data_IF_171398202418
#
_entry.id   IF_171398202418
#
_cell.length_a   1.000
_cell.length_b   1.000
_cell.length_c   1.000
_cell.angle_alpha   90.00
_cell.angle_beta   90.00
_cell.angle_gamma   90.00
#
_symmetry.space_group_name_H-M   'P 1'
#
loop_
_entity.id
_entity.type
_entity.pdbx_description
1 polymer ?
#
# COMPACT_ATOMS: atom_id res chain seq x y z
N UNK A 1 -26.08 -8.61 37.55
CA UNK A 1 -26.33 -7.86 36.48
C UNK A 1 -26.21 -8.76 35.04
N UNK A 2 -26.75 -9.19 34.18
CA UNK A 2 -26.60 -9.35 33.13
C UNK A 2 -26.26 -8.90 31.28
N UNK A 3 -24.98 -9.05 31.56
CA UNK A 3 -24.73 -8.51 30.21
C UNK A 3 -23.46 -9.14 29.32
N UNK A 4 -24.44 -8.99 27.90
CA UNK A 4 -23.57 -10.14 27.28
C UNK A 4 -22.74 -9.16 25.93
N UNK A 5 -21.06 -9.25 26.17
CA UNK A 5 -20.20 -8.15 25.47
C UNK A 5 -19.78 -9.07 24.35
N UNK A 6 -19.60 -8.61 22.82
CA UNK A 6 -19.26 -9.27 21.80
C UNK A 6 -18.43 -8.20 21.16
N UNK A 7 -17.62 -8.75 20.51
CA UNK A 7 -16.69 -7.95 19.55
C UNK A 7 -17.26 -6.76 18.71
N UNK A 8 -16.59 -5.61 18.69
CA UNK A 8 -16.57 -4.20 18.17
C UNK A 8 -17.24 -4.52 16.74
N UNK A 9 -18.63 -4.02 17.09
CA UNK A 9 -18.83 -3.81 15.57
C UNK A 9 -18.46 -3.39 14.61
N UNK A 10 -17.26 -2.51 14.52
CA UNK A 10 -16.51 -2.11 13.46
C UNK A 10 -15.88 -3.01 13.20
N UNK A 11 -15.38 -3.99 14.03
CA UNK A 11 -14.44 -5.72 13.53
C UNK A 11 -15.43 -6.57 13.17
N UNK A 12 -16.68 -6.81 13.51
CA UNK A 12 -18.30 -7.62 12.72
C UNK A 12 -18.00 -7.07 11.40
N UNK A 13 -18.17 -5.93 11.30
CA UNK A 13 -18.97 -5.20 9.65
C UNK A 13 -17.18 -5.63 9.49
N UNK A 14 -16.15 -5.15 9.37
CA UNK A 14 -15.20 -5.53 8.90
C UNK A 14 -14.76 -6.85 8.44
N UNK A 15 -14.89 -8.18 9.01
CA UNK A 15 -14.94 -9.76 8.76
C UNK A 15 -16.19 -10.00 7.89
N UNK A 16 -17.09 -9.12 7.91
CA UNK A 16 -18.58 -9.20 7.14
C UNK A 16 -18.29 -9.00 5.53
N UNK A 17 -17.35 -7.66 5.32
CA UNK A 17 -17.23 -7.07 4.45
C UNK A 17 -16.48 -7.97 3.75
N UNK A 18 -14.59 -8.50 4.20
CA UNK A 18 -13.94 -8.92 3.94
C UNK A 18 -14.02 -10.27 3.64
N UNK A 19 -15.62 -11.07 4.07
CA UNK A 19 -16.14 -12.08 3.49
C UNK A 19 -16.87 -12.10 2.44
N UNK A 20 -17.35 -10.64 1.83
CA UNK A 20 -17.73 -10.32 0.13
C UNK A 20 -16.87 -9.79 -0.84
N UNK A 21 -15.73 -8.79 0.28
CA UNK A 21 -14.93 -8.13 -1.21
C UNK A 21 -14.07 -9.09 -1.52
N UNK A 22 -12.82 -10.60 -0.77
CA UNK A 22 -12.46 -11.02 -1.43
C UNK A 22 -12.52 -11.81 -2.24
N UNK A 23 -13.82 -12.64 -1.97
CA UNK A 23 -13.99 -13.21 -3.47
C UNK A 23 -14.74 -12.58 -4.61
N UNK A 24 -14.64 -11.29 -4.35
CA UNK A 24 -14.98 -10.23 -5.60
C UNK A 24 -14.04 -10.10 -6.05
N UNK A 25 -13.11 -9.61 -5.55
CA UNK A 25 -11.83 -8.90 -6.10
C UNK A 25 -10.69 -10.02 -6.73
N UNK A 26 -10.74 -11.17 -5.77
CA UNK A 26 -10.76 -12.22 -6.64
C UNK A 26 -10.94 -12.57 -8.44
N UNK A 27 -12.09 -12.36 -8.36
CA UNK A 27 -12.79 -12.68 -9.97
C UNK A 27 -12.06 -11.64 -10.42
N UNK A 28 -12.44 -10.50 -9.47
CA UNK A 28 -11.82 -9.17 -10.86
C UNK A 28 -10.36 -9.33 -11.44
N UNK A 29 -9.48 -9.60 -10.30
CA UNK A 29 -8.28 -9.74 -10.51
C UNK A 29 -7.64 -10.75 -11.46
N UNK A 30 -8.58 -11.87 -11.35
CA UNK A 30 -8.49 -12.90 -12.53
C UNK A 30 -8.69 -12.97 -13.98
N UNK A 31 -10.46 -12.04 -13.98
CA UNK A 31 -10.67 -11.70 -15.45
C UNK A 31 -10.05 -10.51 -16.08
N UNK A 32 -9.63 -9.82 -15.11
CA UNK A 32 -8.35 -8.77 -16.18
C UNK A 32 -7.19 -9.17 -16.61
N UNK A 33 -6.74 -10.16 -15.84
CA UNK A 33 -5.57 -11.30 -16.08
C UNK A 33 -5.87 -11.93 -17.11
N UNK A 34 -6.72 -12.51 -17.70
CA UNK A 34 -7.48 -13.15 -18.77
C UNK A 34 -7.49 -12.38 -20.10
N UNK A 35 -8.31 -10.97 -19.83
CA UNK A 35 -8.15 -10.22 -20.55
C UNK A 35 -6.76 -9.85 -21.42
N UNK A 36 -5.87 -9.72 -20.60
CA UNK A 36 -4.19 -9.79 -20.95
C UNK A 36 -3.58 -11.22 -21.30
N UNK A 37 -4.24 -11.91 -21.55
CA UNK A 37 -3.62 -13.54 -21.36
C UNK A 37 -3.65 -13.30 -23.22
N UNK A 38 -4.97 -13.05 -23.78
CA UNK A 38 -5.20 -12.85 -25.13
C UNK A 38 -3.83 -11.84 -25.73
N UNK A 39 -3.53 -11.20 -25.66
CA UNK A 39 -2.53 -10.05 -26.09
C UNK A 39 -1.27 -10.52 -26.01
N UNK A 40 -0.99 -11.88 -24.99
CA UNK A 40 0.58 -12.35 -24.77
C UNK A 40 0.99 -12.14 -23.41
N UNK A 41 0.40 -11.02 -22.80
CA UNK A 41 0.72 -10.59 -21.82
C UNK A 41 0.71 -11.58 -20.46
N UNK A 42 1.40 -12.26 -20.33
CA UNK A 42 1.43 -13.72 -19.36
C UNK A 42 1.64 -13.01 -17.76
N UNK A 43 2.76 -12.21 -17.80
CA UNK A 43 2.80 -11.73 -16.55
C UNK A 43 1.56 -11.29 -15.71
N UNK A 44 0.59 -10.42 -16.42
CA UNK A 44 -0.19 -9.87 -15.83
C UNK A 44 -0.96 -10.75 -15.48
N UNK A 45 -1.56 -12.15 -16.32
CA UNK A 45 -2.40 -12.93 -16.06
C UNK A 45 -1.67 -13.82 -14.75
N UNK A 46 -0.18 -13.41 -14.65
CA UNK A 46 0.13 -14.12 -13.78
C UNK A 46 -0.09 -13.72 -12.32
N UNK A 47 -0.46 -12.73 -12.08
CA UNK A 47 -0.45 -11.64 -11.04
C UNK A 47 -1.74 -11.75 -10.92
N UNK A 48 -3.18 -11.66 -11.70
CA UNK A 48 -4.21 -12.18 -11.09
C UNK A 48 -4.51 -13.32 -10.84
N UNK A 49 -3.90 -14.49 -10.98
CA UNK A 49 -4.07 -16.22 -10.51
C UNK A 49 -3.33 -15.81 -9.61
N UNK A 50 -2.28 -14.82 -8.81
CA UNK A 50 -1.92 -14.94 -7.35
C UNK A 50 -2.70 -14.30 -7.01
N UNK A 51 -3.00 -12.85 -7.13
CA UNK A 51 -4.21 -12.02 -6.61
C UNK A 51 -5.16 -13.27 -6.20
N UNK A 52 -5.95 -13.52 -7.39
CA UNK A 52 -7.47 -14.80 -6.78
C UNK A 52 -6.44 -15.31 -5.40
N UNK A 53 -5.32 -16.96 -5.82
CA UNK A 53 -5.31 -17.64 -4.71
C UNK A 53 -4.77 -17.04 -3.40
N UNK A 54 -4.41 -15.69 -3.44
CA UNK A 54 -4.17 -15.03 -2.22
C UNK A 54 -5.85 -14.64 -1.43
N UNK A 55 -7.04 -14.24 -2.31
CA UNK A 55 -8.16 -13.77 -1.76
C UNK A 55 -8.66 -15.26 -1.17
N UNK A 56 -8.24 -15.99 -2.06
CA UNK A 56 -8.93 -17.13 -1.70
C UNK A 56 -8.57 -17.85 -0.32
N UNK A 57 -7.08 -17.75 0.14
CA UNK A 57 -6.31 -17.94 1.18
C UNK A 57 -7.17 -16.57 2.37
N UNK A 58 -7.49 -15.31 2.32
CA UNK A 58 -7.92 -15.11 3.11
C UNK A 58 -9.11 -15.09 3.62
N UNK A 59 -10.48 -15.17 2.55
CA UNK A 59 -11.67 -15.52 2.66
C UNK A 59 -11.40 -16.80 3.76
N UNK A 60 -10.81 -18.10 3.06
CA UNK A 60 -10.52 -18.86 3.76
C UNK A 60 -10.22 -18.88 5.57
N UNK A 61 -9.03 -17.88 5.80
CA UNK A 61 -8.64 -17.41 7.02
C UNK A 61 -9.93 -16.72 7.95
N UNK A 62 -10.57 -15.91 7.10
CA UNK A 62 -11.35 -14.74 7.91
C UNK A 62 -12.91 -15.87 8.30
N UNK A 63 -13.03 -17.16 7.41
CA UNK A 63 -14.22 -17.82 7.50
C UNK A 63 -13.76 -18.57 8.98
N UNK A 64 -12.61 -18.89 9.06
CA UNK A 64 -12.47 -19.85 10.47
C UNK A 64 -12.39 -18.87 11.47
N UNK A 65 -12.34 -17.11 11.44
CA UNK A 65 -12.51 -16.51 12.94
C UNK A 65 -14.10 -17.09 13.02
N UNK A 66 -13.72 -17.22 14.48
CA UNK A 66 -15.35 -17.74 15.07
C UNK A 66 -15.24 -16.10 15.99
N UNK A 67 -16.67 -16.14 15.82
CA UNK A 67 -17.18 -15.14 16.73
C UNK A 67 -16.76 -15.15 18.14
N UNK A 68 -16.39 -14.24 19.24
CA UNK A 68 -15.74 -14.13 20.62
C UNK A 68 -17.09 -13.82 21.60
N UNK A 69 -17.43 -13.96 22.12
CA UNK A 69 -18.90 -13.36 23.29
C UNK A 69 -18.03 -13.24 25.20
N UNK A 70 -18.65 -12.46 25.74
CA UNK A 70 -18.26 -12.73 26.93
C UNK A 70 -19.65 -12.70 27.65
N UNK A 71 -20.21 -13.45 28.67
CA UNK A 71 -20.97 -12.43 29.31
C UNK A 71 -20.86 -12.74 30.97
N UNK A 72 -20.80 -11.73 31.53
CA UNK A 72 -20.80 -11.31 33.33
C UNK A 72 -22.10 -11.56 33.71
N UNK A 73 -22.17 -12.03 34.68
CA UNK A 73 -23.20 -12.35 36.17
C UNK A 73 -22.99 -12.39 37.13
N UNK A 74 -23.60 -12.10 38.36
CA UNK A 74 -23.06 -11.57 39.76
C UNK A 74 -22.42 -12.82 40.17
N UNK A 75 -22.63 -13.85 39.56
CA UNK A 75 -21.99 -14.85 40.48
C UNK A 75 -20.28 -15.80 39.50
N UNK A 76 -20.36 -15.32 37.95
CA UNK A 76 -19.65 -15.79 37.21
C UNK A 76 -19.37 -15.17 35.59
N UNK A 77 -18.13 -15.44 34.93
CA UNK A 77 -18.20 -14.88 34.27
C UNK A 77 -18.31 -16.10 33.10
N UNK A 78 -18.96 -16.02 31.86
CA UNK A 78 -19.22 -17.21 30.43
C UNK A 78 -18.47 -16.93 29.20
N UNK A 79 -17.45 -17.36 28.68
CA UNK A 79 -17.05 -17.33 27.68
C UNK A 79 -17.63 -17.97 26.55
N UNK A 80 -17.36 -17.29 25.51
CA UNK A 80 -17.98 -18.18 24.19
C UNK A 80 -17.53 -18.44 23.12
N UNK A 81 -16.62 -19.55 22.43
CA UNK A 81 -16.26 -19.26 21.42
C UNK A 81 -17.12 -20.09 20.29
N UNK A 82 -17.80 -19.31 18.80
CA UNK A 82 -18.63 -20.06 18.36
C UNK A 82 -19.41 -21.01 19.12
N UNK A 83 -19.23 -22.20 19.30
CA UNK A 83 -20.52 -23.51 19.70
C UNK A 83 -19.68 -23.93 21.22
N UNK A 84 -18.92 -23.68 21.23
CA UNK A 84 -18.20 -23.74 22.80
C UNK A 84 -18.46 -22.48 23.77
N UNK A 85 -18.64 -22.72 24.78
CA UNK A 85 -19.21 -22.10 26.23
C UNK A 85 -18.18 -22.71 27.09
N UNK A 86 -18.15 -22.00 28.18
CA UNK A 86 -16.84 -21.84 28.64
C UNK A 86 -17.63 -21.15 30.31
N UNK A 87 -18.16 -21.78 31.25
CA UNK A 87 -18.15 -20.92 32.89
C UNK A 87 -17.30 -21.05 33.40
N UNK A 88 -16.94 -19.20 34.51
CA UNK A 88 -16.36 -19.78 35.34
C UNK A 88 -16.64 -18.49 36.08
N UNK A 89 -16.87 -19.15 37.54
CA UNK A 89 -16.61 -18.84 38.78
C UNK A 89 -16.17 -17.44 39.07
N UNK A 90 -16.27 -16.32 39.98
CA UNK A 90 -15.15 -15.80 39.63
C UNK A 90 -14.03 -16.20 41.11
N UNK A 91 -14.59 -16.71 41.84
CA UNK A 91 -13.32 -17.58 42.88
C UNK A 91 -12.50 -18.30 42.10
N UNK A 92 -12.77 -18.94 40.85
CA UNK A 92 -12.09 -19.64 39.85
C UNK A 92 -10.81 -19.16 39.26
N UNK A 93 -11.32 -17.34 39.47
CA UNK A 93 -10.18 -16.70 38.85
C UNK A 93 -9.31 -16.00 39.46
N UNK A 94 -8.01 -16.58 38.97
CA UNK A 94 -6.54 -16.02 40.22
C UNK A 94 -6.23 -14.25 39.73
N UNK A 95 -6.37 -13.91 38.85
CA UNK A 95 -5.53 -12.50 38.44
C UNK A 95 -6.03 -12.02 36.88
N UNK A 96 -6.10 -11.23 36.45
CA UNK A 96 -6.25 -10.42 35.35
C UNK A 96 -4.44 -9.66 35.45
N UNK A 97 -4.39 -9.83 34.34
CA UNK A 97 -2.69 -8.98 33.85
C UNK A 97 -2.97 -7.96 32.86
N UNK A 98 -2.99 -6.81 32.52
CA UNK A 98 -3.46 -5.64 31.29
C UNK A 98 -1.95 -5.69 30.98
N UNK A 99 -1.26 -5.78 29.81
CA UNK A 99 -0.50 -5.40 28.86
C UNK A 99 -0.80 -4.04 28.04
N UNK A 100 -1.68 -3.33 28.44
CA UNK A 100 -2.19 -2.17 27.84
C UNK A 100 -2.52 -2.60 25.83
N UNK A 101 -2.40 -3.78 25.93
CA UNK A 101 -3.37 -4.39 24.33
C UNK A 101 -4.09 -5.09 24.33
N UNK A 102 -3.49 -6.53 25.47
CA UNK A 102 -4.52 -7.37 25.74
C UNK A 102 -4.76 -7.70 27.12
N UNK A 103 -6.02 -8.04 27.55
CA UNK A 103 -6.75 -8.64 28.94
C UNK A 103 -6.36 -9.67 28.88
N UNK A 104 -5.20 -10.29 29.95
CA UNK A 104 -5.37 -12.00 29.98
C UNK A 104 -5.97 -11.96 31.46
N UNK A 105 -6.73 -13.25 31.11
CA UNK A 105 -7.59 -13.59 32.13
C UNK A 105 -6.97 -15.15 33.21
N UNK A 106 -6.72 -15.45 33.78
CA UNK A 106 -6.23 -16.63 34.81
C UNK A 106 -7.10 -17.75 35.57
N UNK A 107 -6.76 -18.42 35.62
CA UNK A 107 -7.53 -19.50 36.41
C UNK A 107 -6.61 -20.16 37.26
N UNK A 108 -6.76 -21.14 38.07
CA UNK A 108 -6.06 -22.00 38.92
C UNK A 108 -5.24 -23.45 37.54
N UNK A 109 -5.83 -23.19 36.67
CA UNK A 109 -5.52 -23.78 35.66
C UNK A 109 -4.64 -23.54 34.58
N UNK A 110 -4.76 -22.27 34.52
CA UNK A 110 -3.51 -21.16 33.81
C UNK A 110 -4.54 -20.39 32.73
N UNK A 111 -4.31 -20.22 31.60
CA UNK A 111 -4.73 -18.63 30.53
C UNK A 111 -6.53 -19.40 30.36
N UNK A 112 -7.46 -18.58 30.77
CA UNK A 112 -8.97 -18.96 30.34
C UNK A 112 -9.35 -17.93 29.33
N UNK A 113 -8.73 -16.83 29.05
CA UNK A 113 -9.49 -15.98 27.96
C UNK A 113 -8.29 -14.91 27.67
N UNK A 114 -7.70 -14.15 26.34
CA UNK A 114 -7.01 -12.95 25.90
C UNK A 114 -8.28 -12.43 25.64
N UNK A 115 -8.29 -11.09 25.57
CA UNK A 115 -9.11 -9.82 25.20
C UNK A 115 -8.25 -8.64 25.20
N UNK A 116 -8.17 -8.53 23.48
CA UNK A 116 -7.55 -7.28 22.82
C UNK A 116 -8.67 -6.15 23.02
N UNK A 117 -8.14 -5.17 23.03
CA UNK A 117 -8.61 -3.53 22.98
C UNK A 117 -9.30 -3.30 21.70
N UNK A 118 -8.60 -4.22 20.42
CA UNK A 118 -8.26 -3.67 19.50
C UNK A 118 -9.67 -4.50 18.96
N UNK A 119 -10.05 -5.35 19.79
CA UNK A 119 -11.60 -6.72 19.15
C UNK A 119 -12.65 -6.00 20.27
N UNK A 120 -12.50 -5.92 21.21
CA UNK A 120 -13.30 -5.20 21.96
C UNK A 120 -13.43 -3.72 22.70
N UNK A 121 -14.85 -3.25 23.05
CA UNK A 121 -14.48 -1.83 23.14
C UNK A 121 -13.74 -1.61 24.90
N UNK A 122 -13.00 -0.71 25.12
CA UNK A 122 -12.04 -0.03 26.03
C UNK A 122 -13.32 -0.25 27.12
N UNK A 123 -14.04 0.36 26.80
CA UNK A 123 -15.33 0.57 28.21
C UNK A 123 -16.09 -0.31 28.69
N UNK A 124 -16.28 -1.73 27.78
CA UNK A 124 -16.58 -3.10 28.23
C UNK A 124 -15.53 -4.11 28.80
N UNK A 125 -13.92 -3.71 28.51
CA UNK A 125 -12.99 -4.47 29.09
C UNK A 125 -12.36 -4.07 30.67
N UNK A 126 -12.97 -2.40 30.81
CA UNK A 126 -12.95 -1.21 31.76
C UNK A 126 -13.98 -2.23 32.69
N UNK A 127 -15.44 -2.44 32.32
CA UNK A 127 -15.75 -3.15 33.40
C UNK A 127 -15.81 -4.12 34.23
N UNK A 128 -15.94 -4.81 33.00
CA UNK A 128 -14.92 -6.46 33.46
C UNK A 128 -14.03 -6.19 34.67
N UNK A 129 -13.24 -5.43 34.34
CA UNK A 129 -12.15 -5.42 35.60
C UNK A 129 -12.04 -4.66 36.44
N UNK A 130 -13.49 -3.67 36.10
CA UNK A 130 -14.07 -2.94 37.74
C UNK A 130 -14.80 -4.53 38.25
N UNK A 131 -15.67 -5.40 37.54
CA UNK A 131 -16.57 -6.28 37.74
C UNK A 131 -15.71 -7.41 38.84
N UNK A 132 -14.76 -7.56 38.34
CA UNK A 132 -13.16 -8.72 38.92
C UNK A 132 -12.94 -8.40 40.24
N UNK A 133 -12.40 -6.65 39.83
CA UNK A 133 -11.79 -6.57 41.22
C UNK A 133 -12.69 -6.28 42.57
N UNK A 134 -14.00 -5.97 42.25
CA UNK A 134 -15.31 -5.72 43.21
C UNK A 134 -15.20 -7.44 44.14
N UNK A 135 -14.74 -8.30 42.86
CA UNK A 135 -14.75 -9.93 43.60
C UNK A 135 -13.15 -10.49 44.33
N UNK A 136 -12.82 -9.20 44.62
CA UNK A 136 -11.40 -9.19 45.11
C UNK A 136 -10.12 -10.12 44.06
N UNK A 137 -10.56 -9.60 43.27
CA UNK A 137 -9.33 -10.71 42.05
C UNK A 137 -7.99 -9.71 41.65
N UNK A 138 -7.09 -10.28 42.31
CA UNK A 138 -6.01 -9.31 41.72
C UNK A 138 -5.63 -9.24 40.34
N UNK A 139 -5.84 -7.75 39.87
CA UNK A 139 -5.27 -6.87 38.53
C UNK A 139 -4.16 -6.41 38.96
N UNK A 140 -3.18 -6.58 37.67
CA UNK A 140 -1.79 -6.30 37.35
C UNK A 140 -1.96 -5.51 36.58
N UNK A 141 -1.31 -4.18 36.20
CA UNK A 141 -1.58 -3.54 34.93
C UNK A 141 0.38 -3.22 35.00
N UNK A 142 0.59 -3.87 33.76
CA UNK A 142 1.96 -4.49 33.34
C UNK A 142 2.20 -3.09 32.38
N UNK A 143 1.40 -2.16 31.59
CA UNK A 143 1.45 -1.35 30.83
C UNK A 143 2.57 0.00 31.65
N UNK A 144 2.38 0.38 32.91
CA UNK A 144 3.51 1.01 33.43
C UNK A 144 4.89 0.57 33.32
N UNK A 145 5.04 -0.61 33.40
CA UNK A 145 6.68 -1.57 33.75
C UNK A 145 7.14 -2.11 32.84
N UNK A 146 7.10 -1.97 31.42
CA UNK A 146 7.61 -2.03 30.15
C UNK A 146 6.92 -1.24 29.16
N UNK A 147 7.62 -0.01 29.46
CA UNK A 147 7.63 0.23 27.49
C UNK A 147 8.50 -0.21 26.96
N UNK A 148 8.42 -1.62 26.07
CA UNK A 148 9.28 -2.16 25.46
C UNK A 148 9.97 -1.41 24.36
N UNK A 149 11.09 -1.47 24.27
CA UNK A 149 12.32 -0.53 23.57
C UNK A 149 11.29 -0.06 22.07
N UNK A 150 11.00 0.64 22.21
CA UNK A 150 10.47 1.56 20.60
C UNK A 150 11.80 0.66 19.37
N UNK A 151 11.22 -0.33 18.87
CA UNK A 151 11.95 -0.51 17.97
C UNK A 151 12.59 0.24 16.89
N UNK A 152 11.56 1.51 16.70
CA UNK A 152 11.50 2.93 15.86
C UNK A 152 12.48 3.40 16.78
N UNK A 153 13.66 4.54 15.55
CA UNK A 153 14.13 5.64 15.75
C UNK A 153 13.60 6.64 16.28
N UNK A 154 14.03 7.55 17.07
CA UNK A 154 13.29 8.00 18.34
C UNK A 154 13.24 9.23 17.38
N UNK A 155 11.96 10.33 17.61
CA UNK A 155 11.21 11.64 16.00
C UNK A 155 12.53 12.74 16.62
N UNK A 156 13.32 12.55 17.68
CA UNK A 156 14.45 13.82 17.34
C UNK A 156 15.66 13.09 16.45
N UNK A 157 15.76 11.81 16.49
CA UNK A 157 17.07 11.48 15.07
C UNK A 157 16.34 11.44 13.79
N UNK A 158 15.18 11.09 13.64
CA UNK A 158 14.07 10.63 12.54
C UNK A 158 14.07 11.51 12.00
N UNK A 159 13.13 13.12 12.67
CA UNK A 159 12.52 14.22 12.14
C UNK A 159 13.95 15.15 11.19
N UNK A 160 14.84 15.30 11.54
CA UNK A 160 16.16 15.43 10.51
C UNK A 160 16.36 14.67 9.40
N UNK A 161 16.25 13.79 9.41
CA UNK A 161 16.66 12.84 8.55
C UNK A 161 15.25 13.00 7.70
N UNK A 162 14.22 12.81 7.49
CA UNK A 162 12.65 12.75 6.97
C UNK A 162 13.61 14.37 6.31
N UNK A 163 13.73 15.37 7.33
CA UNK A 163 13.45 16.80 6.56
C UNK A 163 14.80 16.88 5.41
N UNK A 164 16.21 16.41 5.62
CA UNK A 164 16.80 16.38 4.57
C UNK A 164 16.14 15.56 3.57
N UNK A 165 15.93 14.12 3.26
CA UNK A 165 15.39 13.31 2.41
C UNK A 165 14.26 13.95 1.22
N UNK A 166 13.49 15.18 2.62
CA UNK A 166 12.64 16.16 1.82
C UNK A 166 13.00 17.20 0.92
N UNK A 167 14.60 17.56 1.73
CA UNK A 167 14.99 18.60 0.81
C UNK A 167 15.14 18.13 -0.67
N UNK A 168 16.33 16.96 -0.32
CA UNK A 168 16.97 16.03 -1.84
C UNK A 168 15.67 15.99 -2.65
N UNK A 169 14.39 15.46 -2.39
CA UNK A 169 13.27 15.48 -3.07
C UNK A 169 13.07 17.11 -3.84
N UNK A 170 12.57 18.01 -3.35
CA UNK A 170 12.72 19.13 -3.53
C UNK A 170 13.51 19.90 -4.71
N UNK A 171 14.69 19.57 -4.46
CA UNK A 171 15.84 19.66 -5.36
C UNK A 171 15.80 18.99 -6.54
N UNK A 172 15.57 17.55 -6.60
CA UNK A 172 15.19 16.26 -7.29
C UNK A 172 13.42 17.14 -8.67
N UNK A 173 12.78 17.69 -8.01
CA UNK A 173 11.84 18.11 -8.59
C UNK A 173 11.81 19.53 -9.43
N UNK A 174 12.64 20.05 -8.66
CA UNK A 174 13.31 21.50 -9.59
C UNK A 174 14.27 20.92 -10.81
N UNK A 175 15.26 20.24 -10.25
CA UNK A 175 16.05 20.05 -11.57
C UNK A 175 15.29 18.63 -12.61
N UNK A 176 14.15 17.88 -11.95
CA UNK A 176 13.18 17.46 -12.59
C UNK A 176 12.36 18.07 -13.86
N UNK A 177 11.55 19.43 -13.34
CA UNK A 177 11.18 20.47 -14.00
C UNK A 177 11.75 21.24 -14.96
N UNK A 178 13.27 21.45 -14.88
CA UNK A 178 14.16 22.19 -15.81
C UNK A 178 14.68 21.10 -16.72
N UNK A 179 14.58 19.79 -16.84
CA UNK A 179 14.75 19.05 -17.51
C UNK A 179 16.31 18.29 -17.01
N UNK A 180 17.05 18.93 -16.19
CA UNK A 180 18.36 18.58 -15.82
C UNK A 180 18.52 17.07 -15.22
N UNK A 181 17.33 16.36 -14.89
CA UNK A 181 17.38 14.96 -14.64
C UNK A 181 17.25 14.53 -16.00
N UNK A 182 18.09 13.92 -16.51
CA UNK A 182 18.54 12.95 -17.66
C UNK A 182 18.69 11.83 -17.14
N UNK A 183 19.27 11.29 -16.03
CA UNK A 183 19.43 9.81 -15.69
C UNK A 183 18.14 8.99 -14.86
N UNK A 184 17.35 8.65 -15.59
CA UNK A 184 16.64 7.37 -15.37
C UNK A 184 16.76 6.95 -13.88
N UNK A 185 18.04 6.25 -13.36
CA UNK A 185 18.07 5.58 -12.78
C UNK A 185 18.23 6.51 -11.25
N UNK A 186 18.49 7.67 -11.20
CA UNK A 186 18.56 8.45 -10.02
C UNK A 186 17.21 9.05 -10.00
N UNK A 187 16.75 9.56 -11.19
CA UNK A 187 14.87 9.61 -10.63
C UNK A 187 14.08 8.76 -10.69
N UNK A 188 14.67 7.37 -11.08
CA UNK A 188 13.77 6.47 -10.18
C UNK A 188 13.99 5.95 -8.74
N UNK A 189 15.34 5.75 -8.38
CA UNK A 189 15.76 5.66 -7.30
C UNK A 189 15.44 6.57 -6.21
N UNK A 190 15.27 7.90 -6.86
CA UNK A 190 14.97 8.62 -6.00
C UNK A 190 12.78 9.07 -5.41
N UNK A 191 12.09 8.59 -6.92
CA UNK A 191 11.05 8.46 -6.39
C UNK A 191 10.43 7.07 -6.61
N UNK A 192 11.42 6.04 -6.03
CA UNK A 192 10.29 4.69 -5.47
C UNK A 192 11.34 4.72 -4.43
N UNK A 193 12.47 4.77 -4.16
CA UNK A 193 13.17 4.19 -2.39
C UNK A 193 12.98 5.20 -1.16
N UNK A 194 12.28 6.29 -1.59
CA UNK A 194 12.46 7.36 -0.84
C UNK A 194 10.86 7.29 0.02
N UNK A 195 9.73 7.31 -0.79
CA UNK A 195 8.39 7.05 -0.43
C UNK A 195 8.22 4.99 0.12
N UNK A 196 8.93 4.69 -0.61
CA UNK A 196 8.99 3.06 0.19
C UNK A 196 9.37 2.88 1.66
N UNK A 197 10.65 4.02 1.73
CA UNK A 197 11.33 3.95 3.00
C UNK A 197 10.24 4.68 3.79
N UNK A 198 9.71 5.70 3.16
CA UNK A 198 9.02 6.57 4.45
C UNK A 198 7.81 6.06 4.55
N UNK A 199 7.44 5.03 3.80
CA UNK A 199 6.24 4.18 3.96
C UNK A 199 6.10 3.07 5.18
N UNK A 200 7.26 2.41 4.84
CA UNK A 200 7.75 1.16 5.96
C UNK A 200 7.75 1.76 7.46
N UNK A 201 8.66 3.05 7.77
CA UNK A 201 8.37 3.68 8.62
C UNK A 201 7.45 4.22 9.46
N UNK A 202 6.50 4.83 8.48
CA UNK A 202 5.26 5.45 8.66
C UNK A 202 4.34 3.91 9.11
N UNK A 203 4.34 2.83 8.73
CA UNK A 203 3.60 1.81 8.64
C UNK A 203 4.26 1.29 10.01
N UNK A 204 5.42 1.05 10.91
CA UNK A 204 6.10 0.92 11.57
C UNK A 204 5.60 1.97 12.99
N UNK A 205 5.99 3.09 13.22
CA UNK A 205 5.34 3.93 13.97
C UNK A 205 3.71 3.80 14.36
N UNK A 206 2.93 3.18 13.35
CA UNK A 206 1.36 2.88 13.28
C UNK A 206 1.58 1.29 14.04
N UNK A 207 2.36 0.23 13.89
CA UNK A 207 2.50 -0.53 14.07
C UNK A 207 2.65 -0.91 15.62
N UNK A 208 3.37 0.13 16.06
CA UNK A 208 3.77 0.43 17.54
C UNK A 208 2.57 1.63 18.23
N UNK A 209 1.58 1.80 17.66
CA UNK A 209 0.67 2.97 18.31
C UNK A 209 0.76 4.17 18.87
N UNK A 210 2.46 4.27 18.01
CA UNK A 210 3.27 5.67 18.80
C UNK A 210 2.79 6.93 17.81
N UNK A 211 1.05 7.56 18.30
CA UNK A 211 0.18 8.24 17.60
C UNK A 211 1.12 9.61 17.75
N UNK A 212 1.98 10.01 18.92
CA UNK A 212 2.22 11.52 18.75
C UNK A 212 3.35 11.84 18.22
N UNK A 213 4.16 10.58 17.68
CA UNK A 213 5.26 10.59 16.57
C UNK A 213 4.58 10.76 15.08
N UNK A 214 4.38 10.23 14.89
CA UNK A 214 2.84 10.17 13.52
C UNK A 214 2.52 11.57 12.99
N UNK A 215 1.94 12.45 14.62
CA UNK A 215 1.45 13.77 14.22
C UNK A 215 2.22 14.71 14.12
N UNK A 216 3.46 14.38 14.34
CA UNK A 216 4.89 15.34 14.70
C UNK A 216 5.20 15.36 13.26
N UNK A 217 4.94 13.81 12.79
CA UNK A 217 6.26 13.25 11.18
C UNK A 217 4.96 14.13 10.06
N UNK A 218 3.90 13.76 10.25
CA UNK A 218 2.77 13.46 8.92
C UNK A 218 3.20 14.83 7.96
N UNK A 219 3.28 15.67 8.26
CA UNK A 219 3.57 16.43 7.15
C UNK A 219 5.14 16.64 6.47
N UNK A 220 5.97 15.63 7.26
CA UNK A 220 7.10 15.49 6.35
C UNK A 220 6.74 13.76 5.62
N UNK A 221 5.80 13.22 6.46
CA UNK A 221 5.77 11.69 5.64
C UNK A 221 4.84 12.25 4.58
N UNK A 222 3.31 12.81 4.54
CA UNK A 222 3.49 13.48 2.89
C UNK A 222 3.78 14.33 2.33
N UNK A 223 4.94 14.89 2.21
CA UNK A 223 6.22 15.53 1.35
C UNK A 223 7.13 14.53 1.02
N UNK A 224 7.50 13.25 1.61
CA UNK A 224 8.08 11.95 1.83
C UNK A 224 7.36 11.35 0.20
N UNK A 225 5.97 11.01 0.41
CA UNK A 225 4.83 10.34 -0.51
C UNK A 225 4.88 11.38 -1.89
N UNK A 226 4.45 12.14 -1.74
CA UNK A 226 3.79 13.31 -2.85
C UNK A 226 4.61 13.89 -3.70
N UNK A 227 5.63 14.69 -3.32
CA UNK A 227 7.00 14.88 -4.02
C UNK A 227 7.96 13.85 -5.00
N UNK A 228 8.32 12.85 -4.67
CA UNK A 228 8.90 12.04 -5.44
C UNK A 228 7.58 11.47 -6.54
N UNK A 229 6.76 11.50 -5.69
CA UNK A 229 5.81 10.48 -7.09
C UNK A 229 5.47 11.53 -7.96
N UNK A 230 5.21 13.12 -7.82
CA UNK A 230 5.20 13.77 -8.88
C UNK A 230 6.47 13.92 -9.39
N UNK A 231 7.37 14.05 -9.12
CA UNK A 231 8.93 13.80 -9.57
C UNK A 231 8.89 12.93 -10.73
N UNK A 232 8.65 11.63 -9.90
CA UNK A 232 8.54 10.02 -10.99
C UNK A 232 7.77 10.76 -12.13
N UNK A 233 6.53 11.01 -12.11
CA UNK A 233 5.63 11.42 -13.08
C UNK A 233 5.83 11.80 -14.16
N UNK A 234 6.33 13.11 -13.88
CA UNK A 234 6.86 14.19 -14.25
C UNK A 234 8.47 14.20 -15.53
N UNK A 235 9.00 12.77 -15.03
CA UNK A 235 10.37 12.35 -15.96
C UNK A 235 9.65 11.14 -16.62
N UNK A 236 8.77 10.35 -16.40
CA UNK A 236 7.78 9.44 -17.09
C UNK A 236 7.54 10.19 -18.46
N UNK A 237 6.62 11.25 -18.18
CA UNK A 237 5.73 11.61 -18.92
C UNK A 237 6.66 12.62 -20.06
N UNK A 238 7.94 13.07 -19.29
CA UNK A 238 8.61 14.13 -20.51
C UNK A 238 9.97 13.00 -21.21
N UNK A 239 9.96 11.44 -20.90
CA UNK A 239 10.91 11.01 -21.06
C UNK A 239 10.05 9.74 -22.33
N UNK A 240 8.96 8.95 -21.74
CA UNK A 240 7.96 8.59 -22.52
C UNK A 240 7.23 8.54 -23.27
N UNK A 241 7.04 8.23 -24.68
CA UNK A 241 5.62 7.74 -25.30
C UNK A 241 4.82 6.79 -25.21
N UNK A 242 4.11 6.68 -23.73
CA UNK A 242 3.56 5.54 -23.82
C UNK A 242 2.86 4.81 -25.16
N UNK A 243 2.84 3.98 -25.78
CA UNK A 243 2.28 3.48 -26.75
C UNK A 243 0.27 3.20 -26.69
N UNK A 244 0.90 1.68 -25.30
CA UNK A 244 -0.58 1.61 -24.60
C UNK A 244 -0.58 1.59 -23.30
N UNK A 245 -1.72 2.28 -22.60
CA UNK A 245 -1.79 2.30 -21.02
C UNK A 245 -2.72 1.21 -20.60
N UNK A 246 -3.48 0.34 -21.55
CA UNK A 246 -4.49 -0.53 -20.69
C UNK A 246 -3.43 -1.64 -19.73
N UNK A 247 -2.25 -2.12 -20.22
CA UNK A 247 -1.75 -2.92 -19.49
C UNK A 247 -0.99 -2.49 -17.98
N UNK A 248 -0.96 -0.98 -18.01
CA UNK A 248 -0.26 -1.05 -16.79
C UNK A 248 -1.86 -0.44 -16.04
N UNK A 249 -2.89 0.68 -16.71
CA UNK A 249 -4.08 0.37 -15.88
C UNK A 249 -4.46 -0.94 -15.45
N UNK A 250 -4.15 -2.23 -15.46
CA UNK A 250 -4.78 -3.64 -15.30
C UNK A 250 -3.90 -3.35 -14.27
N UNK A 251 -2.44 -3.96 -14.43
CA UNK A 251 -1.35 -4.14 -13.41
C UNK A 251 -1.34 -3.82 -12.32
N UNK A 252 -1.44 -2.32 -12.57
CA UNK A 252 -1.98 -1.49 -10.87
C UNK A 252 -3.16 -1.71 -10.47
N UNK A 253 -4.31 -2.06 -10.95
CA UNK A 253 -5.82 -2.34 -10.45
C UNK A 253 -5.45 -3.35 -9.91
N UNK A 254 -4.54 -4.62 -10.46
CA UNK A 254 -4.38 -6.20 -9.62
C UNK A 254 -3.40 -6.01 -8.49
N UNK A 255 -2.08 -5.09 -8.77
CA UNK A 255 -1.39 -4.84 -7.15
C UNK A 255 -1.83 -4.27 -6.10
N UNK A 256 -2.55 -2.80 -6.52
CA UNK A 256 -3.42 -2.01 -5.52
C UNK A 256 -4.53 -2.66 -4.87
N UNK A 257 -5.04 -3.84 -5.58
CA UNK A 257 -6.41 -4.54 -4.52
C UNK A 257 -5.28 -5.41 -4.25
N UNK A 258 -4.12 -6.31 -4.32
CA UNK A 258 -3.68 -6.91 -3.55
C UNK A 258 -3.00 -6.37 -2.02
N UNK A 259 -2.15 -5.23 -2.27
CA UNK A 259 -2.03 -4.68 -1.48
C UNK A 259 -2.84 -3.76 -0.71
N UNK A 260 -3.81 -3.49 -0.79
CA UNK A 260 -4.91 -3.14 -0.27
C UNK A 260 -5.47 -4.01 0.45
N UNK A 261 -5.62 -5.10 -0.03
CA UNK A 261 -6.34 -6.14 1.02
C UNK A 261 -5.75 -6.82 2.34
N UNK A 262 -4.15 -6.88 1.84
CA UNK A 262 -3.17 -7.51 3.00
C UNK A 262 -2.96 -6.24 3.55
N UNK A 263 -2.81 -4.93 3.36
CA UNK A 263 -2.54 -3.80 4.89
C UNK A 263 -4.03 -3.49 5.16
N UNK A 264 -5.39 -4.34 4.71
CA UNK A 264 -5.99 -4.20 5.28
C UNK A 264 -6.60 -5.62 6.22
N UNK A 265 -5.98 -6.55 5.85
CA UNK A 265 -5.73 -8.02 6.82
C UNK A 265 -4.61 -7.45 7.69
N UNK A 266 -3.66 -6.89 7.60
CA UNK A 266 -2.47 -7.27 8.42
C UNK A 266 -2.64 -6.02 9.60
N UNK A 267 -3.47 -4.80 8.84
CA UNK A 267 -3.65 -3.45 9.96
C UNK A 267 -4.63 -4.13 11.25
N UNK A 268 -5.74 -4.59 10.53
CA UNK A 268 -6.66 -5.08 11.87
C UNK A 268 -5.55 -6.27 12.93
N UNK A 269 -4.27 -6.59 12.94
CA UNK A 269 -3.71 -7.34 13.80
C UNK A 269 -3.09 -6.23 14.46
N UNK A 270 -2.29 -5.61 13.60
CA UNK A 270 -1.24 -4.51 14.09
C UNK A 270 -1.67 -3.29 14.76
N UNK A 271 -3.44 -2.91 14.49
CA UNK A 271 -3.98 -1.81 15.11
C UNK A 271 -3.99 -0.47 13.92
N UNK A 272 -3.10 -0.84 12.92
CA UNK A 272 -2.85 0.36 11.88
C UNK A 272 -4.72 1.12 11.50
N UNK A 273 -4.49 2.61 11.77
CA UNK A 273 -5.67 3.31 11.07
C UNK A 273 -6.02 3.26 9.58
N UNK A 274 -7.17 3.30 9.48
CA UNK A 274 -7.59 3.21 8.14
C UNK A 274 -7.39 4.50 7.55
N UNK A 275 -6.38 4.67 7.00
CA UNK A 275 -5.31 6.18 6.35
C UNK A 275 -5.83 6.42 5.12
N UNK A 276 -6.79 7.04 4.88
CA UNK A 276 -7.52 7.82 3.08
C UNK A 276 -6.20 8.22 2.50
N UNK A 277 -5.50 9.13 3.04
CA UNK A 277 -4.17 9.73 2.98
C UNK A 277 -3.09 8.42 2.12
N UNK A 278 -2.46 6.90 2.83
CA UNK A 278 -1.99 6.24 2.30
C UNK A 278 -2.79 5.32 1.33
N UNK A 279 -3.99 5.20 1.22
CA UNK A 279 -4.32 4.53 0.34
C UNK A 279 -4.71 5.19 -0.93
N UNK A 280 -5.20 6.87 -0.65
CA UNK A 280 -4.77 7.90 -2.04
C UNK A 280 -3.29 7.72 -2.74
N UNK A 281 -2.30 7.93 -1.73
CA UNK A 281 -0.62 7.60 -2.52
C UNK A 281 -0.81 6.27 -2.91
N UNK A 282 -1.06 4.80 -2.45
CA UNK A 282 -1.08 3.81 -3.01
C UNK A 282 -1.75 3.85 -4.71
N UNK A 283 -2.68 4.56 -4.74
CA UNK A 283 -3.17 4.60 -5.92
C UNK A 283 -2.03 5.30 -7.31
N UNK A 284 -1.64 6.49 -6.86
CA UNK A 284 -0.92 7.38 -7.56
C UNK A 284 0.60 6.46 -8.08
N UNK A 285 1.10 5.63 -6.55
CA UNK A 285 2.47 5.54 -6.68
C UNK A 285 2.61 3.88 -7.18
N UNK A 286 1.62 3.21 -7.03
CA UNK A 286 1.49 1.94 -7.82
C UNK A 286 1.82 1.85 -9.09
N UNK A 287 1.20 2.55 -10.28
CA UNK A 287 1.54 2.77 -11.58
C UNK A 287 2.99 3.02 -12.45
N UNK A 288 3.62 4.56 -11.33
CA UNK A 288 4.75 4.69 -11.31
C UNK A 288 5.52 3.55 -11.14
N UNK A 289 5.66 2.79 -9.69
CA UNK A 289 6.48 2.39 -9.27
C UNK A 289 6.66 1.05 -10.47
N UNK A 290 5.46 0.41 -11.51
CA UNK A 290 5.49 -0.77 -12.42
C UNK A 290 6.17 0.08 -13.70
N UNK A 291 6.07 1.31 -13.97
CA UNK A 291 6.94 1.58 -14.95
C UNK A 291 7.78 1.85 -15.01
N UNK A 292 8.52 2.34 -13.73
CA UNK A 292 10.19 2.22 -13.37
C UNK A 292 10.90 0.83 -13.44
N UNK A 293 9.82 -0.43 -12.73
CA UNK A 293 10.24 -1.45 -12.92
C UNK A 293 10.34 -2.15 -14.12
N UNK A 294 9.39 -1.95 -14.74
CA UNK A 294 8.97 -2.40 -16.45
C UNK A 294 10.37 -1.64 -17.29
N UNK A 295 11.14 -0.53 -16.91
CA UNK A 295 12.35 0.24 -17.92
C UNK A 295 13.39 -0.85 -18.05
N UNK A 296 13.77 -1.18 -16.79
CA UNK A 296 15.08 -1.20 -17.14
C UNK A 296 15.30 -2.97 -17.55
N UNK A 297 14.13 -3.55 -17.83
CA UNK A 297 14.31 -5.17 -17.95
C UNK A 297 13.06 -5.10 -19.42
N UNK A 298 13.07 -4.40 -19.99
CA UNK A 298 12.33 -3.62 -20.74
C UNK A 298 13.20 -4.45 -22.12
N UNK A 299 12.72 -5.13 -23.64
CA UNK A 299 13.02 -5.73 -24.49
C UNK A 299 12.46 -4.93 -25.89
N UNK A 300 13.65 -4.88 -26.47
CA UNK A 300 13.22 -4.37 -28.06
C UNK A 300 12.02 -5.56 -29.32
N UNK A 301 10.93 -4.76 -29.00
CA UNK A 301 9.81 -5.53 -29.80
C UNK A 301 9.87 -5.41 -31.17
N UNK A 302 9.99 -4.54 -31.59
CA UNK A 302 10.21 -3.75 -32.69
C UNK A 302 10.63 -2.46 -33.06
N UNK A 303 11.07 -2.52 -34.06
CA UNK A 303 12.35 -1.37 -35.08
C UNK A 303 11.57 -1.26 -36.22
N UNK A 304 11.28 0.65 -36.54
CA UNK A 304 10.72 1.10 -37.46
C UNK A 304 11.82 1.89 -38.09
N UNK A 305 11.94 2.20 -38.79
CA UNK A 305 12.62 3.13 -40.15
C UNK A 305 11.28 4.34 -40.26
N UNK A 306 11.48 5.41 -39.90
CA UNK A 306 10.18 6.52 -39.84
C UNK A 306 11.10 8.50 -40.54
N UNK A 307 10.54 8.46 -41.10
CA UNK A 307 11.00 9.83 -41.86
C UNK A 307 10.20 10.99 -41.04
N UNK A 308 10.55 11.74 -40.83
CA UNK A 308 10.27 13.14 -39.81
C UNK A 308 9.66 13.92 -41.04
N UNK A 309 8.00 14.24 -41.07
CA UNK A 309 7.41 14.50 -42.05
C UNK A 309 6.80 16.03 -41.56
N UNK A 310 6.79 16.45 -40.03
CA UNK A 310 6.57 17.92 -39.82
C UNK A 310 7.43 17.63 -38.29
N UNK A 311 7.99 18.84 -37.49
CA UNK A 311 8.54 19.00 -36.35
C UNK A 311 7.27 20.18 -35.54
N UNK A 312 7.51 19.98 -34.70
CA UNK A 312 5.88 20.80 -33.76
C UNK A 312 6.81 21.16 -32.37
N UNK A 313 6.77 22.40 -31.56
CA UNK A 313 6.53 21.99 -30.43
C UNK A 313 5.44 23.11 -30.27
N UNK A 314 4.95 23.19 -28.42
CA UNK A 314 4.22 24.10 -28.07
C UNK A 314 4.73 24.05 -26.67
N UNK A 315 4.23 25.02 -25.79
CA UNK A 315 4.58 25.75 -24.62
C UNK A 315 3.45 25.40 -23.81
N UNK A 316 3.48 24.16 -22.77
CA UNK A 316 2.19 24.45 -21.68
C UNK A 316 2.10 25.12 -20.77
N UNK A 317 1.42 25.57 -19.70
CA UNK A 317 1.90 26.02 -18.13
C UNK A 317 3.01 25.86 -17.55
N UNK A 318 3.39 24.26 -18.09
CA UNK A 318 4.30 23.68 -17.06
C UNK A 318 5.70 22.85 -17.59
N UNK A 319 5.03 22.60 -18.88
CA UNK A 319 6.39 22.24 -19.59
C UNK A 319 6.45 22.64 -21.16
N UNK A 320 7.82 22.62 -21.84
CA UNK A 320 7.66 22.34 -23.31
C UNK A 320 7.36 20.77 -24.01
N UNK A 321 6.41 20.85 -24.87
CA UNK A 321 6.35 19.88 -25.46
C UNK A 321 6.57 19.41 -27.12
N UNK A 322 7.50 18.55 -27.37
CA UNK A 322 8.16 18.37 -28.39
C UNK A 322 7.41 17.36 -29.64
N UNK A 323 7.18 17.32 -31.02
CA UNK A 323 6.60 15.93 -31.50
C UNK A 323 6.92 16.41 -32.66
N UNK A 324 7.74 14.82 -33.46
CA UNK A 324 7.63 14.62 -34.54
C UNK A 324 6.61 13.47 -35.39
N UNK A 325 6.09 14.48 -36.66
CA UNK A 325 5.09 13.32 -37.02
C UNK A 325 5.97 12.80 -38.10
N UNK A 326 5.83 11.16 -37.65
CA UNK A 326 6.51 10.36 -38.51
C UNK A 326 5.71 9.34 -39.17
N UNK A 327 6.27 8.97 -40.59
CA UNK A 327 5.68 7.97 -41.35
C UNK A 327 6.93 7.31 -41.80
N UNK A 328 6.10 5.79 -41.68
CA UNK A 328 6.53 4.77 -41.62
C UNK A 328 6.12 3.55 -42.75
N UNK A 329 6.54 3.42 -44.52
CA UNK A 329 5.39 2.77 -45.08
C UNK A 329 4.10 3.71 -45.28
N UNK A 330 3.29 3.14 -44.87
CA UNK A 330 1.36 3.70 -45.15
C UNK A 330 0.94 4.50 -43.89
N UNK A 331 1.76 3.97 -42.69
CA UNK A 331 1.60 4.68 -41.36
C UNK A 331 2.20 5.85 -40.89
N UNK A 332 1.32 6.99 -40.24
CA UNK A 332 1.75 7.99 -40.02
C UNK A 332 1.34 8.13 -38.57
N UNK A 333 1.99 8.93 -37.56
CA UNK A 333 2.16 8.64 -36.51
C UNK A 333 2.97 10.10 -35.78
N UNK A 334 2.37 10.46 -34.74
CA UNK A 334 2.68 11.08 -33.88
C UNK A 334 3.91 10.85 -32.84
N UNK A 335 5.33 10.81 -32.87
CA UNK A 335 6.05 10.73 -32.01
C UNK A 335 6.46 11.56 -30.76
N UNK A 336 6.35 11.63 -29.43
CA UNK A 336 6.78 12.80 -28.84
C UNK A 336 8.31 12.44 -28.64
N UNK A 337 9.34 13.63 -29.00
CA UNK A 337 10.23 13.64 -28.87
C UNK A 337 10.83 14.39 -27.57
N UNK A 338 12.16 14.04 -26.87
CA UNK A 338 12.68 14.64 -25.91
C UNK A 338 13.43 16.56 -26.29
N UNK A 339 13.29 17.43 -25.58
CA UNK A 339 14.43 18.38 -25.47
C UNK A 339 15.44 18.12 -27.04
N UNK A 340 16.51 17.19 -26.33
CA UNK A 340 17.51 16.81 -26.74
C UNK A 340 17.11 16.33 -27.93
N UNK A 341 16.19 15.66 -28.30
CA UNK A 341 16.33 14.88 -30.01
C UNK A 341 15.57 16.06 -30.84
N UNK A 342 14.39 17.02 -30.30
CA UNK A 342 14.01 17.64 -30.99
C UNK A 342 15.39 18.77 -31.63
N UNK A 343 16.38 18.84 -30.83
CA UNK A 343 17.28 19.97 -31.60
C UNK A 343 18.06 19.10 -32.24
N UNK A 344 18.25 17.45 -32.32
CA UNK A 344 19.19 16.69 -33.27
C UNK A 344 18.85 16.43 -34.27
N UNK A 345 17.47 16.60 -35.01
CA UNK A 345 16.39 15.80 -35.49
C UNK A 345 15.92 17.02 -36.54
N UNK A 346 15.50 16.80 -37.79
CA UNK A 346 14.41 17.99 -38.68
C UNK A 346 13.72 17.24 -38.84
N UNK A 347 12.58 17.85 -40.06
CA UNK A 347 11.55 17.37 -41.36
C UNK A 347 12.58 17.15 -42.16
N UNK A 348 12.33 15.71 -42.94
CA UNK A 348 13.16 15.28 -44.00
C UNK A 348 13.91 14.12 -43.07
N UNK A 349 14.64 14.20 -41.69
CA UNK A 349 15.38 13.16 -41.81
C UNK A 349 14.64 12.08 -41.41
N UNK A 350 15.80 10.77 -41.20
CA UNK A 350 15.07 9.49 -41.45
C UNK A 350 15.98 9.11 -39.78
N UNK A 351 14.89 8.24 -38.87
CA UNK A 351 15.05 7.97 -37.67
C UNK A 351 14.24 6.54 -37.81
N UNK A 352 15.31 6.03 -36.54
CA UNK A 352 15.04 4.70 -36.02
C UNK A 352 14.62 4.74 -35.19
N UNK A 353 12.98 4.30 -34.90
CA UNK A 353 12.16 4.08 -33.87
C UNK A 353 12.00 2.47 -33.31
N UNK A 354 12.45 2.68 -31.86
CA UNK A 354 12.67 1.19 -31.60
C UNK A 354 11.12 1.35 -30.19
N UNK A 355 10.53 -0.25 -30.13
CA UNK A 355 9.54 -0.24 -29.25
C UNK A 355 9.83 -0.96 -28.31
N UNK A 356 10.29 -0.47 -27.17
CA UNK A 356 10.18 -1.34 -25.80
C UNK A 356 9.47 -2.12 -25.46
N UNK A 357 9.14 -3.22 -24.76
CA UNK A 357 8.34 -3.97 -23.54
C UNK A 357 8.80 -4.49 -22.73
N UNK A 358 8.08 -4.14 -21.66
CA UNK A 358 8.57 -4.87 -20.30
C UNK A 358 7.23 -5.75 -19.83
N UNK A 359 7.91 -6.60 -18.61
CA UNK A 359 7.42 -7.73 -18.43
C UNK A 359 5.75 -7.28 -17.77
N UNK A 360 5.65 -6.47 -17.39
CA UNK A 360 3.93 -5.33 -17.64
C UNK A 360 3.50 -5.22 -18.23
N UNK A 361 3.80 -5.93 -19.51
CA UNK A 361 3.81 -5.26 -21.00
C UNK A 361 3.09 -3.76 -21.48
N UNK A 362 4.01 -2.71 -20.38
CA UNK A 362 4.31 -1.58 -20.83
C UNK A 362 4.96 -1.37 -21.47
N UNK A 363 4.66 -0.49 -23.07
CA UNK A 363 5.03 -0.85 -24.40
C UNK A 363 5.83 0.96 -24.35
N UNK A 364 7.06 1.21 -25.02
CA UNK A 364 7.43 2.89 -25.38
C UNK A 364 8.10 2.92 -26.25
N UNK A 365 8.31 4.14 -27.01
CA UNK A 365 9.07 4.25 -28.20
C UNK A 365 10.15 5.34 -28.00
N UNK A 366 11.30 4.89 -28.17
CA UNK A 366 12.36 5.38 -28.35
C UNK A 366 13.16 5.49 -29.48
N UNK A 367 13.65 6.80 -30.26
CA UNK A 367 14.69 7.10 -31.30
C UNK A 367 15.97 5.98 -30.84
N UNK A 368 16.50 5.22 -31.62
CA UNK A 368 17.58 4.26 -31.33
C UNK A 368 18.65 5.25 -31.63
N UNK A 369 19.56 5.47 -30.62
CA UNK A 369 21.21 5.89 -30.81
C UNK A 369 22.03 5.62 -31.41
#
# INVERSE_FOLDING_TARGET
>A
MNRDVTYKDSLLFHISTMKILCPVFGIVMLVLGFLEAKDGYYVITGLGVIGLLLMIYITLKVNKKKTFSYMMTEDDITFKEGKNEKKYAYEDITKLVDDGKILTIYSKEGVIAQLSSLEFEVADLAELVEECTDHKIPYEDIEGTKEAPSRMPAVSVTKPVMLVLTLIQLVSLVAGMIGALDSLIVGGLISIVIPVLAGIYYLGLTAEGNQPAIKELYGLFFCNFIIPTITGWLILFTKYAMENTRPLIYASIIVFLIIFVFYRWIGEKAGLPRDALFTCFLVIFIPLALCWINDPIAKVTATEECIITKTEHYTTKFSQVYHFDVKTGKKKYTYRATAKEFKQYKKGDTITIVTKTGPFAISYKEIKK
#
